data_IF_333192212325
#
_entry.id   IF_333192212325
#
_cell.length_a   1.000
_cell.length_b   1.000
_cell.length_c   1.000
_cell.angle_alpha   90.00
_cell.angle_beta   90.00
_cell.angle_gamma   90.00
#
_symmetry.space_group_name_H-M   'P 1'
#
loop_
_entity.id
_entity.type
_entity.pdbx_description
1 polymer ?
#
# COMPACT_ATOMS: atom_id res chain seq x y z
N UNK A 1 14.73 13.55 8.76
CA UNK A 1 13.30 14.06 8.01
C UNK A 1 12.71 12.63 8.20
N UNK A 2 11.25 13.01 8.22
CA UNK A 2 10.15 11.98 8.33
C UNK A 2 8.91 11.83 7.59
N UNK A 3 8.49 11.04 6.65
CA UNK A 3 8.07 10.39 5.80
C UNK A 3 7.06 9.73 5.81
N UNK A 4 5.72 9.86 5.48
CA UNK A 4 4.14 9.30 5.55
C UNK A 4 4.10 8.08 4.48
N UNK A 5 3.48 6.99 4.77
CA UNK A 5 3.15 6.19 3.59
C UNK A 5 2.37 6.07 3.76
N UNK A 6 0.81 6.08 2.77
CA UNK A 6 -0.60 5.48 3.59
C UNK A 6 -0.53 4.55 2.48
N UNK A 7 -0.58 3.31 2.66
CA UNK A 7 -1.03 2.16 1.99
C UNK A 7 -2.39 1.52 2.12
N UNK A 8 -2.92 1.04 1.38
CA UNK A 8 -4.11 0.36 1.60
C UNK A 8 -3.87 -1.11 1.88
N UNK A 9 -2.60 -1.45 1.56
CA UNK A 9 -2.63 -3.08 1.81
C UNK A 9 -0.80 -2.93 2.06
N UNK A 10 -0.72 -3.64 3.33
CA UNK A 10 0.62 -3.60 3.49
C UNK A 10 1.18 -5.22 4.54
N UNK A 11 2.28 -5.46 3.82
CA UNK A 11 2.67 -6.77 4.29
C UNK A 11 3.13 -7.20 5.54
N UNK A 12 2.36 -8.37 6.23
CA UNK A 12 1.62 -9.19 5.43
C UNK A 12 0.47 -9.09 5.48
N UNK A 13 0.15 -9.68 3.90
CA UNK A 13 -1.40 -9.04 3.66
C UNK A 13 -2.39 -10.49 3.39
N UNK A 14 -3.42 -10.70 2.96
CA UNK A 14 -4.40 -11.87 3.11
C UNK A 14 -4.11 -12.33 1.57
N UNK A 15 -3.89 -11.45 0.35
CA UNK A 15 -3.35 -11.62 -1.02
C UNK A 15 -1.78 -10.73 -0.99
N UNK A 16 -1.23 -11.10 -1.88
CA UNK A 16 -0.05 -10.56 -2.41
C UNK A 16 -0.65 -8.94 -3.65
N UNK A 17 -0.28 -8.03 -3.34
CA UNK A 17 -0.98 -7.14 -3.69
C UNK A 17 0.41 -6.19 -4.85
N UNK A 18 0.15 -5.66 -6.06
CA UNK A 18 1.65 -4.77 -6.00
C UNK A 18 1.92 -3.36 -5.63
N UNK A 19 0.91 -3.20 -4.94
CA UNK A 19 1.18 -1.56 -3.81
C UNK A 19 1.59 -2.43 -2.65
N UNK A 20 1.45 -3.37 -1.93
CA UNK A 20 2.15 -3.74 -0.92
C UNK A 20 3.42 -4.44 -0.96
N UNK A 21 4.23 -5.19 -2.21
CA UNK A 21 5.44 -5.53 -2.78
C UNK A 21 6.16 -4.24 -2.96
N UNK A 22 5.36 -3.23 -3.44
CA UNK A 22 6.13 -1.73 -3.86
C UNK A 22 6.34 -1.09 -2.60
N UNK A 23 5.71 -1.07 -1.54
CA UNK A 23 5.84 -0.16 -0.44
C UNK A 23 7.28 -1.15 0.38
N UNK A 24 6.66 -2.26 0.05
CA UNK A 24 7.66 -3.31 0.79
C UNK A 24 9.33 -3.31 0.18
N UNK A 25 9.26 -2.87 -0.92
CA UNK A 25 10.43 -3.04 -1.45
C UNK A 25 11.08 -1.42 -0.81
N UNK A 26 10.09 -0.21 -0.67
CA UNK A 26 10.48 1.25 -1.08
C UNK A 26 10.82 1.58 0.42
N UNK A 27 9.75 1.00 1.58
CA UNK A 27 10.41 1.39 2.90
C UNK A 27 12.12 1.00 3.21
N UNK A 28 12.68 -0.31 3.13
CA UNK A 28 14.32 -0.52 3.47
C UNK A 28 15.32 0.58 2.53
N UNK A 29 14.77 0.80 1.08
CA UNK A 29 15.73 1.65 0.48
C UNK A 29 15.51 2.97 1.12
N UNK A 30 14.38 3.47 1.69
CA UNK A 30 14.05 4.77 2.47
C UNK A 30 14.95 4.84 3.82
N UNK A 31 15.06 4.24 4.33
CA UNK A 31 15.36 3.87 5.79
C UNK A 31 16.61 3.83 5.75
N UNK A 32 17.29 2.71 4.83
CA UNK A 32 19.05 2.99 4.28
C UNK A 32 19.34 4.40 3.94
N UNK A 33 18.46 4.51 3.51
CA UNK A 33 19.31 6.43 3.09
C UNK A 33 18.75 7.33 4.33
N UNK A 34 18.88 6.72 5.79
CA UNK A 34 18.96 7.51 7.11
C UNK A 34 17.42 8.41 6.67
N UNK A 35 16.18 8.00 6.07
CA UNK A 35 14.91 8.99 6.17
C UNK A 35 13.70 7.66 7.08
N UNK A 36 13.02 8.72 8.12
CA UNK A 36 12.47 7.97 9.20
C UNK A 36 11.20 8.00 8.45
N UNK A 37 10.83 6.41 8.49
CA UNK A 37 9.17 6.09 7.65
C UNK A 37 8.18 5.79 8.60
N UNK A 38 6.74 6.08 8.19
CA UNK A 38 5.92 5.86 9.13
C UNK A 38 4.62 5.54 7.78
N UNK A 39 4.17 4.13 8.18
CA UNK A 39 3.46 3.32 6.84
C UNK A 39 1.85 3.29 8.36
N UNK A 40 1.45 4.21 7.01
CA UNK A 40 -0.25 4.32 7.40
C UNK A 40 -0.91 2.93 6.59
N UNK A 41 -1.78 2.21 7.68
CA UNK A 41 -1.79 1.04 6.96
C UNK A 41 -3.57 0.78 7.50
N UNK A 42 -4.40 -0.23 6.94
CA UNK A 42 -5.33 -0.64 8.20
C UNK A 42 -5.57 -1.53 9.22
N UNK A 43 -6.61 -1.16 10.01
CA UNK A 43 -6.65 -2.16 11.38
C UNK A 43 -6.94 -3.65 11.03
N UNK A 44 -7.10 -4.08 10.19
CA UNK A 44 -7.14 -5.56 9.10
C UNK A 44 -4.92 -6.05 9.35
N UNK A 45 -4.46 -5.09 9.30
CA UNK A 45 -3.12 -5.39 9.30
C UNK A 45 -2.80 -6.83 10.61
N UNK A 46 -2.28 -7.73 10.20
CA UNK A 46 -1.76 -8.98 11.09
C UNK A 46 -0.15 -8.93 11.34
N UNK A 47 0.57 -7.83 10.76
CA UNK A 47 1.51 -8.20 10.76
C UNK A 47 2.36 -7.09 12.59
N UNK A 48 3.74 -7.04 12.65
CA UNK A 48 5.05 -6.23 13.90
C UNK A 48 3.80 -4.79 13.02
N UNK A 49 4.46 -4.09 14.60
CA UNK A 49 3.90 -2.45 15.00
C UNK A 49 5.32 -1.97 14.15
N UNK A 50 6.50 -2.24 14.01
CA UNK A 50 7.21 -1.89 13.39
C UNK A 50 7.91 -3.45 12.00
N UNK A 51 8.26 -2.50 10.93
CA UNK A 51 8.39 -3.31 10.15
C UNK A 51 9.65 -2.92 8.98
N UNK A 52 11.11 -3.67 8.91
CA UNK A 52 11.96 -2.50 8.06
C UNK A 52 12.23 -1.54 8.27
N UNK A 53 12.34 -1.44 10.14
CA UNK A 53 12.93 -0.15 10.29
C UNK A 53 12.08 1.26 10.17
N UNK A 54 11.03 0.86 9.68
CA UNK A 54 10.05 1.77 9.50
C UNK A 54 8.98 1.46 10.78
N UNK A 55 7.82 2.37 11.31
CA UNK A 55 6.67 2.69 12.20
C UNK A 55 6.02 2.39 11.48
N UNK A 56 4.78 1.10 11.84
CA UNK A 56 3.38 1.15 10.72
C UNK A 56 2.31 1.04 12.37
N UNK A 57 1.64 2.35 11.80
CA UNK A 57 0.47 2.59 12.89
C UNK A 57 -1.15 2.16 11.61
N UNK A 58 -1.58 1.22 12.65
CA UNK A 58 -3.09 0.46 11.94
C UNK A 58 -4.12 1.44 12.06
N UNK A 59 -4.56 2.13 11.66
CA UNK A 59 -5.44 3.73 11.61
C UNK A 59 -7.03 3.55 11.11
N UNK A 60 -6.78 2.55 9.75
CA UNK A 60 -8.14 2.26 9.22
C UNK A 60 -9.13 1.18 9.17
N UNK A 61 -10.06 1.49 9.80
CA UNK A 61 -11.32 0.90 9.98
C UNK A 61 -12.03 0.20 9.06
N UNK A 62 -11.63 1.42 7.66
CA UNK A 62 -11.95 1.56 6.40
C UNK A 62 -11.98 3.25 5.99
N UNK A 63 -12.05 3.05 5.22
CA UNK A 63 -11.35 4.08 3.89
C UNK A 63 -11.41 5.61 4.04
N UNK A 64 -13.23 5.74 4.59
CA UNK A 64 -13.82 7.06 4.86
C UNK A 64 -13.08 7.79 5.65
N UNK A 65 -13.96 9.15 4.95
CA UNK A 65 -13.22 10.27 5.85
C UNK A 65 -12.75 10.18 7.36
N UNK A 66 -13.92 9.36 8.33
CA UNK A 66 -13.32 9.63 9.68
C UNK A 66 -11.92 8.76 10.02
N UNK A 67 -11.54 7.74 8.92
CA UNK A 67 -10.11 7.29 8.96
C UNK A 67 -9.17 8.26 8.52
N UNK A 68 -9.22 8.98 7.18
CA UNK A 68 -8.51 9.96 6.97
C UNK A 68 -8.03 10.99 7.73
N UNK A 69 -9.48 11.45 8.77
CA UNK A 69 -9.14 12.43 10.15
C UNK A 69 -7.93 12.28 10.66
N UNK A 70 -8.23 10.97 11.17
CA UNK A 70 -7.00 9.72 11.89
C UNK A 70 -5.69 9.56 11.17
N UNK A 71 -5.35 9.41 10.23
CA UNK A 71 -4.38 9.28 9.60
C UNK A 71 -3.73 10.47 9.43
N UNK A 72 -4.76 12.09 9.22
CA UNK A 72 -3.99 13.00 9.24
C UNK A 72 -3.68 13.81 10.76
N UNK A 73 -4.39 13.48 11.72
CA UNK A 73 -4.12 13.91 12.73
C UNK A 73 -3.25 12.99 13.52
N UNK A 74 -2.77 11.28 13.00
CA UNK A 74 -1.68 10.84 13.69
C UNK A 74 0.04 11.27 12.71
N UNK A 75 -0.14 12.13 11.29
CA UNK A 75 0.64 12.76 10.37
C UNK A 75 1.13 13.64 11.13
N UNK A 76 0.48 14.50 11.77
CA UNK A 76 0.56 15.88 12.25
C UNK A 76 1.57 15.36 14.03
N UNK A 77 0.99 14.26 14.88
CA UNK A 77 1.15 14.25 15.70
C UNK A 77 2.51 13.57 15.70
N UNK A 78 3.50 12.47 15.00
CA UNK A 78 4.63 12.44 14.40
C UNK A 78 5.38 12.92 13.62
N UNK A 79 4.61 14.28 12.93
CA UNK A 79 5.63 15.45 12.57
C UNK A 79 6.15 14.69 11.30
N UNK A 80 5.37 14.50 10.21
CA UNK A 80 5.23 13.66 9.31
C UNK A 80 5.21 15.00 8.14
N UNK A 81 6.56 15.09 7.39
CA UNK A 81 6.69 16.29 6.60
C UNK A 81 6.10 15.96 5.13
N UNK A 82 6.36 15.12 4.33
CA UNK A 82 5.82 14.46 2.64
C UNK A 82 5.37 13.49 3.75
N UNK A 83 3.75 12.88 2.42
CA UNK A 83 2.45 12.22 2.74
C UNK A 83 2.33 11.53 1.60
N UNK A 84 2.75 10.31 1.16
CA UNK A 84 3.00 9.52 0.31
C UNK A 84 1.67 8.92 -0.01
N UNK A 85 0.42 9.09 -0.35
CA UNK A 85 -0.15 8.18 -0.81
C UNK A 85 -0.42 7.38 -1.70
N UNK A 86 0.15 5.90 -1.71
CA UNK A 86 -0.28 5.03 -2.67
C UNK A 86 -2.23 4.78 -3.23
N UNK A 87 -2.09 5.26 -4.29
CA UNK A 87 -3.62 5.07 -4.80
C UNK A 87 -3.97 4.00 -5.92
N UNK A 88 -4.56 3.33 -4.92
CA UNK A 88 -5.25 2.16 -6.29
C UNK A 88 -7.16 2.26 -5.59
N UNK A 89 -7.88 2.84 -6.63
CA UNK A 89 -9.04 2.36 -6.24
C UNK A 89 -9.82 1.04 -5.49
N UNK A 90 -9.60 0.30 -6.44
CA UNK A 90 -9.76 -0.96 -6.23
C UNK A 90 -9.25 -1.77 -5.06
N UNK A 91 -8.23 -1.28 -4.12
CA UNK A 91 -7.66 -1.99 -3.08
C UNK A 91 -8.33 -1.04 -1.97
N UNK A 92 -9.36 -0.34 -1.86
CA UNK A 92 -10.31 0.37 -1.11
C UNK A 92 -11.63 0.06 -1.21
N UNK A 93 -11.74 -1.04 -0.10
CA UNK A 93 -13.50 -1.58 0.64
C UNK A 93 -13.87 -0.64 1.33
N UNK A 94 -15.11 -0.36 1.06
CA UNK A 94 -15.70 -0.70 -0.16
C UNK A 94 -15.87 0.32 -1.61
N UNK A 95 -15.38 -0.14 -2.80
CA UNK A 95 -14.92 0.26 -3.67
C UNK A 95 -16.34 1.47 -3.90
N UNK A 96 -16.00 2.23 -3.16
CA UNK A 96 -17.54 3.63 -3.22
C UNK A 96 -16.70 4.95 -4.22
N UNK A 97 -17.72 5.50 -4.66
CA UNK A 97 -17.11 6.54 -5.50
C UNK A 97 -16.40 7.91 -4.78
N UNK A 98 -16.74 7.84 -3.79
CA UNK A 98 -16.02 8.82 -2.67
C UNK A 98 -14.18 8.90 -2.69
N UNK A 99 -13.99 6.89 -3.36
CA UNK A 99 -12.55 7.37 -3.22
C UNK A 99 -11.62 7.93 -3.96
N UNK A 100 -12.37 8.10 -5.16
CA UNK A 100 -12.05 9.12 -6.10
C UNK A 100 -11.98 10.42 -5.98
N UNK A 101 -12.48 10.77 -4.39
CA UNK A 101 -11.92 12.40 -3.68
C UNK A 101 -10.95 12.09 -2.60
N UNK A 102 -10.20 10.52 -2.60
CA UNK A 102 -9.56 10.58 -1.37
C UNK A 102 -8.23 11.77 -1.27
N UNK A 103 -7.50 11.66 -3.16
CA UNK A 103 -6.09 12.50 -3.06
C UNK A 103 -6.69 14.04 -1.99
N UNK A 104 -8.33 14.81 -2.65
CA UNK A 104 -8.50 15.92 -2.61
C UNK A 104 -8.62 15.62 -0.79
N UNK A 105 -9.24 14.84 -0.22
CA UNK A 105 -9.76 14.94 1.27
C UNK A 105 -8.79 15.02 1.99
N UNK A 106 -7.27 14.46 1.56
CA UNK A 106 -6.17 14.30 2.33
C UNK A 106 -5.65 15.74 2.63
N UNK A 107 -5.75 16.35 1.10
CA UNK A 107 -5.17 17.74 0.96
C UNK A 107 -5.82 18.88 1.59
N UNK A 108 -7.30 18.76 2.14
CA UNK A 108 -8.07 19.14 2.95
C UNK A 108 -7.84 19.14 4.48
N UNK A 109 -8.06 17.63 4.82
CA UNK A 109 -7.60 17.22 6.02
C UNK A 109 -6.19 17.36 6.63
N UNK A 110 -5.24 17.42 6.31
CA UNK A 110 -3.86 17.48 6.76
C UNK A 110 -3.14 19.02 6.31
N UNK A 111 -3.65 20.14 6.58
CA UNK A 111 -3.40 21.25 5.89
C UNK A 111 -1.89 21.33 6.83
N UNK A 112 -0.91 21.80 6.07
CA UNK A 112 0.76 21.68 6.58
C UNK A 112 1.51 20.34 6.64
N UNK A 113 1.02 19.07 5.88
CA UNK A 113 0.92 18.08 5.20
C UNK A 113 1.85 18.19 3.89
N UNK A 114 2.52 17.67 3.31
CA UNK A 114 3.09 17.66 1.86
C UNK A 114 2.42 16.59 1.49
N UNK A 115 1.15 16.52 0.84
CA UNK A 115 0.32 15.09 -0.10
C UNK A 115 1.57 15.06 -1.28
N UNK A 116 2.23 13.90 -1.34
CA UNK A 116 2.67 13.41 -2.66
C UNK A 116 2.00 12.14 -2.92
N UNK A 117 1.46 12.06 -4.24
CA UNK A 117 0.13 11.05 -5.01
C UNK A 117 0.89 10.03 -5.75
N UNK A 118 1.59 8.75 -5.69
CA UNK A 118 1.39 7.68 -6.48
C UNK A 118 0.65 7.10 -6.88
N UNK A 119 0.18 7.17 -7.63
CA UNK A 119 -0.98 6.35 -8.42
C UNK A 119 -0.48 5.35 -9.43
N UNK A 120 -1.18 4.01 -9.00
CA UNK A 120 -0.48 2.93 -9.23
C UNK A 120 -1.47 2.29 -10.36
N UNK A 121 -2.89 3.11 -10.88
CA UNK A 121 -4.06 2.28 -11.53
C UNK A 121 -3.74 3.91 -12.35
N UNK A 122 -3.79 3.90 -14.25
CA UNK A 122 -4.66 4.22 -14.68
C UNK A 122 -5.33 4.26 -15.57
N UNK A 123 -7.15 4.59 -15.13
CA UNK A 123 -7.91 4.07 -15.45
C UNK A 123 -9.19 3.39 -14.71
N UNK A 124 -10.19 3.50 -14.90
CA UNK A 124 -11.46 2.92 -14.10
C UNK A 124 -11.28 1.57 -13.32
N UNK A 125 -12.32 0.60 -12.93
CA UNK A 125 -12.04 0.05 -12.40
C UNK A 125 -11.21 -1.39 -13.11
N UNK A 126 -10.18 -1.81 -12.82
CA UNK A 126 -9.59 -2.15 -13.78
C UNK A 126 -9.20 -3.81 -13.61
N UNK A 127 -10.63 -4.36 -13.56
CA UNK A 127 -10.95 -6.21 -14.10
C UNK A 127 -9.60 -6.71 -14.46
N UNK A 128 -9.39 -6.03 -15.79
CA UNK A 128 -8.49 -6.29 -17.02
C UNK A 128 -6.73 -6.43 -16.78
N UNK A 129 -6.06 -5.71 -16.17
CA UNK A 129 -4.94 -5.82 -16.01
C UNK A 129 -4.18 -7.28 -15.31
N UNK A 130 -5.02 -8.13 -14.43
CA UNK A 130 -4.56 -9.30 -13.84
C UNK A 130 -5.36 -10.23 -14.03
N UNK A 131 -5.97 -10.47 -15.67
CA UNK A 131 -6.57 -11.68 -16.38
C UNK A 131 -5.33 -12.05 -17.39
N UNK A 132 -4.15 -11.50 -17.29
CA UNK A 132 -3.04 -12.01 -18.35
C UNK A 132 -2.21 -13.49 -17.07
N UNK A 133 -2.16 -13.18 -15.76
CA UNK A 133 -0.95 -13.59 -14.80
C UNK A 133 -1.98 -14.87 -14.58
N UNK A 134 -2.62 -15.70 -14.76
CA UNK A 134 -3.42 -17.07 -14.54
C UNK A 134 -3.04 -17.97 -15.36
N UNK A 135 -2.29 -17.82 -16.26
CA UNK A 135 -1.44 -18.96 -16.85
C UNK A 135 -0.45 -19.20 -16.70
N UNK A 136 0.34 -19.40 -15.81
CA UNK A 136 1.58 -19.83 -15.84
C UNK A 136 1.24 -21.12 -15.36
N UNK A 137 0.92 -22.44 -16.33
CA UNK A 137 1.00 -23.70 -16.19
C UNK A 137 1.86 -24.48 -15.70
N UNK A 138 1.77 -25.26 -14.60
CA UNK A 138 2.87 -25.79 -14.03
C UNK A 138 4.12 -26.67 -14.50
N UNK A 139 5.41 -26.27 -14.94
CA UNK A 139 6.07 -27.03 -15.88
C UNK A 139 5.60 -28.89 -15.82
N UNK A 140 5.82 -29.44 -17.02
CA UNK A 140 5.82 -31.02 -17.50
C UNK A 140 6.54 -31.21 -16.14
N UNK A 141 5.81 -32.47 -15.57
CA UNK A 141 7.22 -33.01 -15.01
C UNK A 141 8.13 -33.91 -15.67
N UNK A 142 9.48 -34.35 -15.45
CA UNK A 142 10.38 -34.52 -15.81
C UNK A 142 10.11 -35.82 -16.33
N UNK A 143 10.49 -35.84 -18.37
CA UNK A 143 10.27 -36.94 -18.91
C UNK A 143 11.36 -37.92 -18.11
N UNK A 144 10.81 -38.81 -17.83
CA UNK A 144 11.83 -40.11 -17.46
C UNK A 144 12.50 -40.63 -18.85
N UNK A 145 13.83 -40.52 -18.43
CA UNK A 145 14.55 -40.77 -19.63
C UNK A 145 14.62 -42.34 -20.08
N UNK A 146 13.90 -42.94 -20.56
CA UNK A 146 14.33 -44.18 -21.47
C UNK A 146 15.12 -45.08 -21.39
N UNK A 147 15.66 -45.52 -20.19
CA UNK A 147 17.24 -46.36 -20.15
C UNK A 147 17.13 -47.16 -21.71
N UNK A 148 17.30 -47.23 -22.62
CA UNK A 148 18.07 -47.82 -23.60
C UNK A 148 19.43 -48.47 -23.46
N UNK A 149 19.89 -49.68 -22.40
CA UNK A 149 20.75 -50.59 -22.76
C UNK A 149 20.26 -51.88 -22.17
#
# INVERSE_FOLDING_TARGET
MRIGILSPSYPPNRAPCGIGDFTKMLVPELVRAGVEVAVFTGEDYGGPGEAEGAKVLRLARGWGPASLTRIARAARDEKIGPLLVQYAPDLYPPSSAWIHFLPLAMRCLAPGVRTVLSMHTVGGPAFASKAGAGSCSPPPPPSSARTRR
#
